data_IF_738853309301
#
_entry.id   IF_738853309301
#
_cell.length_a   1.000
_cell.length_b   1.000
_cell.length_c   1.000
_cell.angle_alpha   90.00
_cell.angle_beta   90.00
_cell.angle_gamma   90.00
#
_symmetry.space_group_name_H-M   'P 1'
#
loop_
_entity.id
_entity.type
_entity.pdbx_description
1 polymer ?
#
# COMPACT_ATOMS: atom_id res chain seq x y z
N UNK A 1 12.51 -29.31 -22.16
CA UNK A 1 11.11 -28.77 -22.66
C UNK A 1 10.72 -28.45 -21.15
N UNK A 2 10.61 -27.34 -20.12
CA UNK A 2 9.97 -27.41 -19.41
C UNK A 2 8.80 -27.29 -19.26
N UNK A 3 7.73 -27.96 -18.63
CA UNK A 3 6.25 -27.94 -18.84
C UNK A 3 5.77 -26.59 -18.59
N UNK A 4 4.92 -26.12 -19.05
CA UNK A 4 4.28 -24.59 -18.88
C UNK A 4 3.96 -24.67 -17.57
N UNK A 5 3.21 -25.89 -16.93
CA UNK A 5 2.60 -25.80 -15.40
C UNK A 5 3.64 -25.42 -14.25
N UNK A 6 5.28 -26.01 -15.15
CA UNK A 6 6.23 -26.03 -14.18
C UNK A 6 6.56 -24.66 -13.62
N UNK A 7 6.41 -23.68 -14.52
CA UNK A 7 7.04 -22.11 -14.47
C UNK A 7 6.29 -21.46 -13.15
N UNK A 8 5.30 -21.87 -12.78
CA UNK A 8 4.62 -21.00 -12.09
C UNK A 8 4.92 -21.61 -10.59
N UNK A 9 5.28 -22.59 -10.44
CA UNK A 9 5.06 -23.42 -9.32
C UNK A 9 6.75 -22.93 -8.71
N UNK A 10 7.87 -22.86 -9.32
CA UNK A 10 9.13 -22.45 -8.56
C UNK A 10 8.72 -21.67 -7.77
N UNK A 11 9.65 -22.18 -6.34
CA UNK A 11 9.33 -21.37 -5.33
C UNK A 11 11.01 -20.87 -4.67
N UNK A 12 10.84 -19.71 -4.55
CA UNK A 12 12.11 -18.94 -3.80
C UNK A 12 12.13 -19.14 -2.92
N UNK A 13 13.05 -19.88 -2.01
CA UNK A 13 12.85 -20.01 -0.43
C UNK A 13 13.60 -18.38 0.46
N UNK A 14 12.86 -18.51 1.59
CA UNK A 14 13.56 -17.00 2.44
C UNK A 14 15.13 -17.15 2.93
N UNK A 15 15.60 -17.88 2.55
CA UNK A 15 17.20 -17.95 2.47
C UNK A 15 17.89 -17.54 1.27
N UNK A 16 17.24 -17.37 0.17
CA UNK A 16 17.28 -17.35 -1.69
C UNK A 16 17.34 -15.90 -1.69
N UNK A 17 18.35 -15.17 -2.32
CA UNK A 17 18.84 -13.98 -3.03
C UNK A 17 17.37 -13.14 -3.56
N UNK A 18 16.79 -14.05 -4.42
CA UNK A 18 15.40 -13.55 -4.92
C UNK A 18 14.32 -12.98 -3.96
N UNK A 19 14.18 -13.73 -2.71
CA UNK A 19 13.04 -13.60 -1.75
C UNK A 19 13.07 -12.34 -1.33
N UNK A 20 14.82 -12.21 -1.06
CA UNK A 20 15.13 -10.62 -0.25
C UNK A 20 15.03 -9.28 -1.39
N UNK A 21 15.54 -9.84 -2.71
CA UNK A 21 15.19 -8.66 -3.78
C UNK A 21 13.35 -8.43 -3.88
N UNK A 22 12.67 -9.20 -3.72
CA UNK A 22 11.07 -8.94 -3.83
C UNK A 22 10.31 -8.44 -3.26
N UNK A 23 11.10 -8.91 -1.91
CA UNK A 23 10.67 -8.22 -0.37
C UNK A 23 11.12 -6.41 -0.37
N UNK A 24 12.10 -6.39 -0.92
CA UNK A 24 12.84 -4.71 -0.78
C UNK A 24 12.18 -4.13 -1.88
N UNK A 25 12.04 -4.45 -3.03
CA UNK A 25 10.63 -3.80 -4.24
C UNK A 25 9.49 -3.85 -3.55
N UNK A 26 8.72 -4.84 -2.79
CA UNK A 26 7.45 -4.16 -2.51
C UNK A 26 7.78 -3.09 -1.05
N UNK A 27 8.54 -3.17 -0.62
CA UNK A 27 8.81 -2.23 0.64
C UNK A 27 9.22 -0.96 0.13
N UNK A 28 9.94 -0.55 -0.96
CA UNK A 28 10.47 0.23 -1.80
C UNK A 28 9.09 1.02 -2.09
N UNK A 29 8.16 0.08 -3.24
CA UNK A 29 6.97 0.65 -3.47
C UNK A 29 6.07 1.45 -2.55
N UNK A 30 6.27 0.85 -1.16
CA UNK A 30 5.23 1.90 -0.68
C UNK A 30 5.77 3.02 0.26
N UNK A 31 6.82 2.65 0.32
CA UNK A 31 7.99 4.19 0.46
C UNK A 31 7.46 5.52 -0.64
N UNK A 32 7.84 4.96 -1.79
CA UNK A 32 7.69 5.61 -2.93
C UNK A 32 6.24 6.45 -2.76
N UNK A 33 5.09 5.28 -2.58
CA UNK A 33 3.51 5.87 -2.69
C UNK A 33 3.99 6.74 -1.42
N UNK A 34 3.98 7.09 -0.22
CA UNK A 34 4.39 7.51 0.92
C UNK A 34 5.16 8.93 0.90
N UNK A 35 6.28 8.58 -0.06
CA UNK A 35 6.74 10.55 -0.66
C UNK A 35 5.87 10.54 -1.76
N UNK A 36 5.32 10.12 -2.36
CA UNK A 36 4.92 11.14 -3.70
C UNK A 36 3.49 11.33 -2.98
N UNK A 37 2.83 10.95 -1.62
CA UNK A 37 1.72 11.92 -1.25
C UNK A 37 2.17 12.40 -0.81
N UNK A 38 3.12 12.90 -0.15
CA UNK A 38 3.97 14.47 0.46
C UNK A 38 3.99 15.28 -0.59
N UNK A 39 4.81 15.16 -1.29
CA UNK A 39 4.96 15.82 -2.50
C UNK A 39 3.92 16.35 -3.29
N UNK A 40 2.78 15.77 -3.45
CA UNK A 40 1.35 15.72 -3.59
C UNK A 40 0.82 17.61 -3.03
N UNK A 41 0.77 17.21 -1.72
CA UNK A 41 0.34 18.28 -0.58
C UNK A 41 1.28 19.69 -1.14
N UNK A 42 2.64 19.64 -1.33
CA UNK A 42 3.75 20.54 -1.04
C UNK A 42 3.41 21.06 -2.99
N UNK A 43 3.40 20.66 -3.59
CA UNK A 43 3.25 20.88 -4.79
C UNK A 43 1.86 21.74 -5.60
N UNK A 44 1.04 22.44 -4.88
CA UNK A 44 -0.55 22.21 -4.78
C UNK A 44 -0.26 23.94 -5.62
N UNK A 45 -0.75 24.39 -6.63
CA UNK A 45 -0.55 25.78 -6.85
C UNK A 45 -1.53 26.26 -5.88
N UNK A 46 -1.09 27.34 -5.43
CA UNK A 46 -1.41 28.18 -4.35
C UNK A 46 -1.87 29.16 -5.10
N UNK A 47 -3.06 29.22 -5.61
CA UNK A 47 -3.76 30.19 -6.45
C UNK A 47 -3.19 31.99 -5.78
N UNK A 48 -3.06 31.81 -4.32
CA UNK A 48 -2.98 33.65 -3.84
C UNK A 48 -2.47 33.05 -2.93
N UNK A 49 -0.89 33.16 -3.41
CA UNK A 49 0.69 32.82 -3.15
C UNK A 49 1.01 34.38 -2.33
N UNK A 50 0.85 35.03 -1.29
CA UNK A 50 0.84 36.54 -0.95
C UNK A 50 1.90 36.55 -0.18
N UNK A 51 3.28 36.75 -0.02
CA UNK A 51 4.33 36.47 1.23
C UNK A 51 3.54 37.13 2.45
N UNK A 52 3.05 38.17 2.61
CA UNK A 52 1.86 38.59 3.60
C UNK A 52 1.52 38.29 4.23
N UNK A 53 0.67 36.73 3.81
CA UNK A 53 -0.30 35.72 4.17
C UNK A 53 0.62 34.44 5.03
N UNK A 54 1.81 34.38 4.75
CA UNK A 54 2.34 33.16 4.96
C UNK A 54 2.39 32.66 6.30
N UNK A 55 2.23 33.38 7.22
CA UNK A 55 1.83 33.28 8.72
C UNK A 55 0.94 32.50 8.71
N UNK A 56 -0.73 33.06 8.13
CA UNK A 56 -2.00 32.44 8.36
C UNK A 56 -2.08 31.14 7.46
N UNK A 57 -1.24 30.86 6.02
CA UNK A 57 -1.19 29.85 5.56
C UNK A 57 -0.08 28.83 6.37
N UNK A 58 0.38 29.09 7.05
CA UNK A 58 1.25 28.18 7.78
C UNK A 58 0.68 27.84 9.26
N UNK A 59 0.36 28.44 10.01
CA UNK A 59 -1.26 28.32 10.55
C UNK A 59 -2.41 27.45 10.56
N UNK A 60 -2.83 27.55 9.19
CA UNK A 60 -3.80 26.93 8.59
C UNK A 60 -3.78 24.99 7.73
N UNK A 61 -1.93 25.58 8.13
CA UNK A 61 -1.33 23.92 7.26
C UNK A 61 -1.41 23.27 8.99
N UNK A 62 -0.98 24.00 9.82
CA UNK A 62 -1.09 23.33 11.00
C UNK A 62 -2.19 22.99 12.02
N UNK A 63 -2.83 23.65 11.72
CA UNK A 63 -4.64 23.15 12.53
C UNK A 63 -5.01 22.88 11.09
N UNK A 64 -4.39 21.98 10.84
CA UNK A 64 -5.39 20.95 9.61
C UNK A 64 -6.48 21.36 9.18
N UNK A 65 -6.37 22.82 9.07
CA UNK A 65 -7.98 23.74 8.19
C UNK A 65 -7.60 23.48 6.57
N UNK A 66 -6.45 23.02 5.87
CA UNK A 66 -6.10 22.74 4.49
C UNK A 66 -6.79 21.02 4.55
N UNK A 67 -8.14 21.27 3.80
CA UNK A 67 -7.95 19.55 3.19
C UNK A 67 -7.23 18.33 2.72
N UNK A 68 -6.26 19.14 1.87
CA UNK A 68 -4.83 18.53 1.62
C UNK A 68 -4.29 18.07 2.56
N UNK A 69 -4.16 18.58 3.62
CA UNK A 69 -2.98 18.23 5.08
C UNK A 69 -4.04 17.02 5.46
N UNK A 70 -5.21 17.05 5.50
CA UNK A 70 -5.83 15.76 6.15
C UNK A 70 -6.18 14.89 5.64
N UNK A 71 -6.65 14.57 4.23
CA UNK A 71 -5.97 14.08 3.51
C UNK A 71 -4.72 12.94 2.97
N UNK A 72 -3.97 13.74 3.32
CA UNK A 72 -2.46 13.56 3.10
C UNK A 72 -2.34 12.40 5.00
N UNK A 73 -2.82 12.98 5.70
CA UNK A 73 -2.79 12.53 7.13
C UNK A 73 -3.01 10.92 7.27
N UNK A 74 -4.38 11.27 6.51
CA UNK A 74 -5.55 9.77 6.13
C UNK A 74 -4.92 8.75 5.63
N UNK A 75 -4.95 9.30 4.69
CA UNK A 75 -4.35 8.37 3.62
C UNK A 75 -2.37 7.62 3.68
N UNK A 76 -1.58 8.68 4.45
CA UNK A 76 -0.70 8.03 5.03
C UNK A 76 -0.84 7.17 6.04
N UNK A 77 -1.78 7.14 7.25
CA UNK A 77 -2.14 5.98 8.09
C UNK A 77 -2.53 4.92 7.47
N UNK A 78 -3.86 5.29 6.47
CA UNK A 78 -3.91 3.70 5.92
C UNK A 78 -3.46 3.30 4.97
N UNK A 79 -1.99 3.72 4.17
CA UNK A 79 -1.57 3.29 3.48
C UNK A 79 -0.35 2.77 4.18
N UNK A 80 0.43 3.51 5.39
CA UNK A 80 0.74 2.42 6.87
C UNK A 80 0.32 1.12 7.40
N UNK A 81 -0.77 1.43 7.62
CA UNK A 81 -1.91 0.15 8.14
C UNK A 81 -1.65 -0.66 7.30
N UNK A 82 -1.95 -0.88 5.94
CA UNK A 82 -1.69 -1.58 4.86
C UNK A 82 -0.69 -1.95 4.41
N UNK A 83 0.74 -1.23 4.70
CA UNK A 83 1.54 -2.03 4.43
C UNK A 83 2.47 -2.60 5.72
N UNK A 84 1.91 -2.34 7.11
CA UNK A 84 1.84 -3.23 8.10
C UNK A 84 1.71 -4.18 8.23
N UNK A 85 0.13 -4.60 7.76
CA UNK A 85 -0.34 -5.96 7.68
C UNK A 85 0.47 -6.66 6.69
N UNK A 86 0.68 -5.84 5.21
CA UNK A 86 1.36 -7.14 4.44
C UNK A 86 2.93 -7.23 5.27
N UNK A 87 3.36 -6.24 5.57
CA UNK A 87 4.84 -6.70 5.93
C UNK A 87 4.74 -7.78 7.42
N UNK A 88 3.94 -7.71 8.27
CA UNK A 88 3.77 -8.85 9.14
C UNK A 88 3.34 -9.75 8.63
N UNK A 89 2.56 -9.92 7.40
CA UNK A 89 2.29 -11.37 6.73
C UNK A 89 3.27 -12.06 5.94
N UNK A 90 4.57 -11.39 5.15
CA UNK A 90 5.19 -11.34 4.80
C UNK A 90 6.41 -12.03 5.65
N UNK A 91 6.31 -11.59 6.62
CA UNK A 91 7.13 -12.38 7.87
C UNK A 91 7.14 -13.73 8.29
N UNK A 92 5.93 -14.20 7.64
CA UNK A 92 5.54 -15.64 8.13
C UNK A 92 5.55 -16.70 7.21
N UNK A 93 6.01 -15.73 5.93
CA UNK A 93 6.47 -16.87 4.93
C UNK A 93 7.96 -17.21 4.74
N UNK A 94 7.67 -18.95 4.60
CA UNK A 94 9.13 -19.52 4.44
C UNK A 94 9.63 -19.24 2.83
N UNK A 95 8.82 -19.19 2.02
CA UNK A 95 9.03 -19.32 0.61
C UNK A 95 7.92 -18.08 -0.10
N UNK A 96 7.85 -17.61 -1.37
CA UNK A 96 7.68 -17.07 -2.17
C UNK A 96 7.64 -17.68 -3.90
N UNK A 97 6.66 -17.84 -4.46
CA UNK A 97 6.39 -18.23 -6.18
C UNK A 97 6.49 -17.15 -6.85
N UNK A 98 6.23 -17.29 -8.19
CA UNK A 98 5.56 -16.65 -9.31
C UNK A 98 4.62 -15.70 -9.06
N UNK A 99 3.37 -16.71 -8.80
CA UNK A 99 1.85 -16.44 -8.51
C UNK A 99 1.94 -15.35 -7.39
N UNK A 100 2.64 -15.56 -6.37
CA UNK A 100 2.77 -14.74 -5.21
C UNK A 100 3.17 -13.48 -5.62
N UNK A 101 3.99 -13.62 -6.44
CA UNK A 101 5.07 -12.01 -7.05
C UNK A 101 4.28 -11.52 -8.03
N UNK A 102 3.49 -12.29 -8.69
CA UNK A 102 2.62 -11.18 -9.61
C UNK A 102 1.12 -10.21 -8.77
N UNK A 103 0.78 -11.63 -7.96
CA UNK A 103 -0.41 -11.06 -7.16
C UNK A 103 -0.15 -9.86 -6.39
N UNK A 104 1.60 -9.88 -5.63
CA UNK A 104 2.05 -9.29 -4.96
C UNK A 104 2.53 -7.33 -6.16
N UNK A 105 2.28 -7.52 -7.27
CA UNK A 105 2.87 -6.21 -8.06
C UNK A 105 1.18 -6.03 -8.66
N UNK A 106 0.25 -6.67 -8.00
CA UNK A 106 -1.03 -5.74 -8.76
C UNK A 106 -1.59 -5.65 -7.39
N UNK A 107 -1.03 -6.02 -5.83
CA UNK A 107 -1.44 -5.13 -4.76
C UNK A 107 -0.46 -3.82 -4.94
N UNK A 108 0.57 -3.80 -5.27
CA UNK A 108 1.83 -2.42 -5.01
C UNK A 108 0.87 -1.45 -6.30
N UNK A 109 0.43 -1.95 -7.20
CA UNK A 109 -0.08 -1.07 -8.41
C UNK A 109 -1.16 0.01 -7.45
N UNK A 110 -2.16 -0.84 -6.98
CA UNK A 110 -3.36 -0.43 -6.06
C UNK A 110 -2.26 0.39 -4.43
N UNK A 111 -1.24 0.56 -4.25
CA UNK A 111 -0.73 1.36 -3.17
C UNK A 111 -0.24 2.38 -3.64
N UNK A 112 0.26 2.06 -5.02
CA UNK A 112 0.55 3.63 -5.75
C UNK A 112 -0.77 4.47 -6.20
N UNK A 113 -1.54 4.23 -6.43
CA UNK A 113 -2.78 4.92 -6.75
C UNK A 113 -2.80 5.88 -5.30
N UNK A 114 -2.20 5.56 -4.03
CA UNK A 114 -2.97 6.44 -2.80
C UNK A 114 -2.94 7.74 -3.06
N UNK A 115 -1.83 8.36 -3.74
CA UNK A 115 -1.51 10.04 -3.97
C UNK A 115 -2.77 10.45 -4.88
N UNK A 116 -3.43 9.78 -5.63
CA UNK A 116 -4.50 9.97 -6.36
C UNK A 116 -6.00 9.56 -5.99
N UNK A 117 -6.16 9.11 -4.96
CA UNK A 117 -6.96 8.82 -4.15
C UNK A 117 -7.18 9.93 -3.09
N UNK A 118 -6.16 10.49 -2.52
CA UNK A 118 -5.50 11.09 -1.70
C UNK A 118 -6.38 13.13 -2.16
N UNK A 119 -5.78 13.38 -3.65
CA UNK A 119 -5.77 14.74 -4.58
C UNK A 119 -7.54 14.27 -4.37
N UNK A 120 -7.86 13.35 -4.99
CA UNK A 120 -9.66 13.63 -5.18
C UNK A 120 -10.38 14.18 -4.13
N UNK A 121 -10.00 13.21 -3.03
CA UNK A 121 -10.35 13.43 -1.53
C UNK A 121 -10.16 14.66 -0.92
N UNK A 122 -8.80 15.00 -1.45
CA UNK A 122 -8.76 16.75 -0.84
C UNK A 122 -9.15 17.93 -1.71
N UNK A 123 -9.44 17.81 -2.84
CA UNK A 123 -9.97 18.42 -4.04
C UNK A 123 -12.02 18.95 -3.78
N UNK A 124 -12.03 17.65 -3.55
CA UNK A 124 -13.45 17.16 -3.66
C UNK A 124 -14.19 16.22 -2.49
N UNK A 125 -13.72 16.44 -1.53
CA UNK A 125 -14.54 15.83 -0.36
C UNK A 125 -15.68 16.05 -0.06
N UNK A 126 -16.48 16.75 -0.60
CA UNK A 126 -18.10 16.84 -0.88
C UNK A 126 -18.67 16.05 -1.48
N UNK A 127 -18.06 15.73 -3.20
CA UNK A 127 -18.56 15.03 -3.96
C UNK A 127 -18.73 13.82 -3.65
N UNK A 128 -19.84 13.11 -3.80
CA UNK A 128 -20.17 11.59 -3.74
C UNK A 128 -19.56 10.78 -5.01
N UNK A 129 -18.80 11.39 -5.80
CA UNK A 129 -17.86 10.30 -6.47
C UNK A 129 -16.56 10.48 -6.47
N UNK A 130 -16.12 11.56 -5.45
CA UNK A 130 -14.58 11.63 -4.78
C UNK A 130 -14.57 10.73 -3.74
N UNK A 131 -15.43 10.73 -2.87
CA UNK A 131 -16.03 9.58 -1.59
C UNK A 131 -15.84 8.41 -2.04
N UNK A 132 -17.16 7.81 -3.33
CA UNK A 132 -16.84 6.35 -3.55
C UNK A 132 -15.45 5.90 -4.54
N UNK A 133 -14.81 7.20 -5.56
CA UNK A 133 -13.58 6.50 -5.68
C UNK A 133 -12.52 5.91 -4.54
N UNK A 134 -12.13 6.77 -3.34
CA UNK A 134 -11.57 6.65 -2.10
C UNK A 134 -11.62 5.43 -1.42
N UNK A 135 -13.30 5.25 -1.04
CA UNK A 135 -13.56 4.06 -0.39
C UNK A 135 -13.48 2.73 -1.49
N UNK A 136 -13.75 2.93 -2.89
CA UNK A 136 -13.44 1.67 -3.59
C UNK A 136 -12.01 1.88 -4.15
N UNK A 137 -10.65 2.67 -3.72
CA UNK A 137 -9.35 2.27 -3.71
C UNK A 137 -9.21 1.62 -2.10
N UNK A 138 -9.68 1.56 -1.03
CA UNK A 138 -9.02 1.32 0.23
C UNK A 138 -9.96 -0.40 0.15
N UNK A 139 -10.99 -0.49 -0.51
CA UNK A 139 -12.06 -2.00 -0.43
C UNK A 139 -11.11 -2.52 -1.52
N UNK A 140 -10.50 -2.09 -2.30
CA UNK A 140 -9.20 -2.84 -3.54
C UNK A 140 -7.86 -2.95 -2.86
N UNK A 141 -7.27 -2.61 -2.09
CA UNK A 141 -6.53 -2.76 -1.27
C UNK A 141 -6.32 -3.72 -0.65
N UNK A 142 -7.84 -3.78 0.38
CA UNK A 142 -8.51 -4.58 1.19
C UNK A 142 -8.47 -5.94 0.38
N UNK A 143 -8.87 -6.03 -0.12
CA UNK A 143 -8.98 -7.26 -1.13
C UNK A 143 -8.14 -7.52 -1.84
N UNK A 144 -6.86 -7.07 -2.33
CA UNK A 144 -5.65 -7.69 -2.75
C UNK A 144 -4.84 -8.09 -1.62
N UNK A 145 -4.82 -7.86 -0.21
CA UNK A 145 -4.30 -7.58 0.71
C UNK A 145 -4.68 -9.55 1.31
N UNK A 146 -6.43 -9.63 1.00
CA UNK A 146 -6.97 -10.89 1.64
C UNK A 146 -6.65 -12.11 0.56
N UNK A 147 -6.56 -11.69 -0.92
CA UNK A 147 -6.16 -12.44 -2.12
C UNK A 147 -4.89 -13.03 -2.21
N UNK A 148 -3.26 -12.38 -1.37
CA UNK A 148 -2.58 -12.31 -1.24
C UNK A 148 -2.00 -13.29 -0.31
N UNK A 149 -2.86 -12.95 1.17
CA UNK A 149 -2.86 -14.01 2.11
C UNK A 149 -3.22 -15.32 1.73
N UNK A 150 -4.67 -15.14 1.27
CA UNK A 150 -5.26 -16.86 0.72
C UNK A 150 -4.18 -17.33 -0.36
N UNK A 151 -3.92 -16.83 -1.20
CA UNK A 151 -2.82 -17.31 -1.81
C UNK A 151 -1.91 -17.90 -1.44
N UNK A 152 -0.97 -17.54 -0.49
CA UNK A 152 0.13 -17.43 0.54
C UNK A 152 -0.44 -19.37 1.72
N UNK A 153 -1.62 -19.18 1.59
CA UNK A 153 -2.23 -19.96 2.54
C UNK A 153 -2.70 -21.24 1.56
N UNK A 154 -3.22 -21.44 0.53
CA UNK A 154 -3.36 -22.24 -0.46
C UNK A 154 -1.82 -22.98 -1.33
N UNK A 155 -1.02 -21.77 -1.15
CA UNK A 155 0.23 -22.21 -1.80
C UNK A 155 1.20 -23.00 -0.86
N UNK A 156 0.88 -23.09 0.22
CA UNK A 156 1.71 -23.81 1.44
C UNK A 156 3.06 -22.84 2.00
N UNK A 157 2.57 -21.67 1.37
CA UNK A 157 4.02 -20.87 1.51
C UNK A 157 4.25 -19.75 3.02
N UNK A 158 3.31 -20.19 4.10
CA UNK A 158 3.43 -20.04 5.15
C UNK A 158 4.25 -20.82 5.77
N UNK A 159 4.96 -20.58 7.36
CA UNK A 159 5.99 -21.53 8.04
C UNK A 159 4.34 -22.55 8.55
N UNK A 160 5.21 -23.87 8.60
CA UNK A 160 4.29 -24.79 9.14
C UNK A 160 3.99 -24.50 10.62
N UNK A 161 4.14 -23.38 11.46
CA UNK A 161 3.72 -23.47 12.44
C UNK A 161 2.24 -22.73 12.42
N UNK A 162 2.46 -21.93 11.53
CA UNK A 162 1.32 -21.00 11.35
C UNK A 162 0.44 -21.43 11.22
N UNK A 163 -0.08 -23.34 10.02
CA UNK A 163 -1.28 -23.83 9.75
C UNK A 163 -0.94 -25.00 10.68
N UNK A 164 -0.88 -24.69 12.30
CA UNK A 164 -1.16 -26.07 12.59
C UNK A 164 -2.30 -25.40 13.75
N UNK A 165 -2.71 -26.19 14.86
CA UNK A 165 -4.02 -25.66 15.67
C UNK A 165 -3.63 -25.12 16.91
N UNK A 166 -2.26 -24.73 17.05
CA UNK A 166 -1.58 -24.16 18.21
C UNK A 166 -1.46 -22.71 18.56
N UNK A 167 -2.78 -22.26 17.87
CA UNK A 167 -2.94 -20.54 17.99
C UNK A 167 -3.89 -20.69 19.24
N UNK A 168 -4.32 -21.67 19.85
CA UNK A 168 -5.42 -22.01 21.47
C UNK A 168 -4.28 -22.15 22.33
N UNK A 169 -3.28 -21.31 22.19
CA UNK A 169 -3.11 -21.12 24.58
C UNK A 169 -2.77 -19.75 24.38
#
# INVERSE_FOLDING_TARGET
MIKRSEVWTVRYPRSGAEFGRALAFFDSGAVVALTLLAINVLNRPRHDYRPETWHQDFEGLLLLRNPAMVALIISFVFVGMFWLGHHLMVAHLVAIDRSFILANLVYLFFVTLAPVAAIAMAEHSKDPYAIGFYGAWLIALTVMQCVLAWLAGRRALFAPSVNGPTYVR
#
